data_IF_507004972224
#
_entry.id   IF_507004972224
#
_cell.length_a   1.000
_cell.length_b   1.000
_cell.length_c   1.000
_cell.angle_alpha   90.00
_cell.angle_beta   90.00
_cell.angle_gamma   90.00
#
_symmetry.space_group_name_H-M   'P 1'
#
loop_
_entity.id
_entity.type
_entity.pdbx_description
1 polymer ?
#
# COMPACT_ATOMS: atom_id res chain seq x y z
N UNK A 1 16.21 -8.41 7.96
CA UNK A 1 15.76 -6.91 7.17
C UNK A 1 15.81 -6.97 5.87
N UNK A 2 14.86 -6.17 4.78
CA UNK A 2 14.84 -5.65 3.65
C UNK A 2 13.52 -4.44 3.62
N UNK A 3 13.98 -3.70 2.22
CA UNK A 3 13.03 -2.82 1.77
C UNK A 3 12.83 -3.23 0.70
N UNK A 4 11.42 -2.90 0.42
CA UNK A 4 10.74 -3.01 -1.28
C UNK A 4 10.33 -1.62 -1.57
N UNK A 5 10.67 -1.43 -3.57
CA UNK A 5 10.36 -0.07 -3.55
C UNK A 5 9.53 -0.39 -5.25
N UNK A 6 8.64 0.73 -5.77
CA UNK A 6 7.97 0.33 -6.86
C UNK A 6 9.26 1.02 -8.16
N UNK A 7 9.56 -0.15 -8.56
CA UNK A 7 10.74 0.11 -10.02
C UNK A 7 10.56 0.99 -11.24
N UNK A 8 9.13 0.88 -11.34
CA UNK A 8 8.95 1.15 -13.22
C UNK A 8 7.59 1.75 -12.61
N UNK A 9 7.30 3.35 -13.01
CA UNK A 9 5.95 4.29 -13.04
C UNK A 9 5.97 4.16 -14.68
N UNK A 10 4.36 4.10 -14.82
CA UNK A 10 3.95 4.41 -16.18
C UNK A 10 4.12 5.76 -16.54
N UNK A 11 4.51 5.84 -17.42
CA UNK A 11 5.04 7.11 -18.30
C UNK A 11 3.41 7.78 -17.89
N UNK A 12 3.08 8.83 -18.23
CA UNK A 12 1.73 9.37 -18.17
C UNK A 12 1.81 11.44 -18.11
N UNK A 13 1.31 11.61 -18.50
CA UNK A 13 1.02 13.57 -19.08
C UNK A 13 1.48 14.34 -18.06
N UNK A 14 2.16 14.90 -18.14
CA UNK A 14 3.00 15.73 -17.16
C UNK A 14 1.66 17.24 -17.46
N UNK A 15 1.82 18.12 -16.19
CA UNK A 15 0.39 18.81 -16.20
C UNK A 15 0.14 19.71 -17.95
N UNK A 16 1.19 20.51 -18.17
CA UNK A 16 1.35 20.96 -19.49
C UNK A 16 0.51 20.32 -21.05
N UNK A 17 0.92 19.27 -20.96
CA UNK A 17 0.40 18.51 -21.85
C UNK A 17 -0.75 17.89 -21.79
N UNK A 18 -1.19 17.79 -20.61
CA UNK A 18 -2.34 17.59 -20.22
C UNK A 18 -3.29 18.42 -20.45
N UNK A 19 -2.96 19.77 -19.82
CA UNK A 19 -3.61 21.24 -20.32
C UNK A 19 -4.13 21.09 -21.79
N UNK A 20 -3.08 21.29 -22.84
CA UNK A 20 -3.23 21.58 -23.89
C UNK A 20 -4.10 20.27 -24.73
N UNK A 21 -3.76 19.10 -24.38
CA UNK A 21 -4.64 17.87 -25.14
C UNK A 21 -6.05 18.24 -24.26
N UNK A 22 -6.55 18.46 -23.23
CA UNK A 22 -7.85 19.00 -22.69
C UNK A 22 -8.54 19.89 -23.55
N UNK A 23 -7.89 21.16 -23.72
CA UNK A 23 -8.32 22.40 -24.36
C UNK A 23 -8.23 21.51 -26.30
N UNK A 24 -7.77 21.26 -26.19
CA UNK A 24 -7.65 21.25 -27.63
C UNK A 24 -8.95 19.89 -28.02
N UNK A 25 -9.41 19.33 -27.23
CA UNK A 25 -10.17 18.18 -27.14
C UNK A 25 -11.28 18.91 -27.05
N UNK A 26 -11.90 19.81 -26.34
CA UNK A 26 -12.70 20.55 -26.01
C UNK A 26 -13.15 21.96 -26.80
N UNK A 27 -11.84 22.20 -27.70
CA UNK A 27 -12.24 23.41 -28.72
C UNK A 27 -12.32 22.36 -30.11
N UNK A 28 -12.14 21.01 -30.29
CA UNK A 28 -12.64 20.42 -31.78
C UNK A 28 -14.08 19.82 -31.29
N UNK A 29 -14.35 19.76 -29.79
CA UNK A 29 -15.92 19.81 -29.70
C UNK A 29 -16.64 20.23 -29.63
N UNK A 30 -16.61 21.65 -29.41
CA UNK A 30 -17.53 23.04 -29.81
C UNK A 30 -17.55 23.20 -28.23
N UNK A 31 -17.07 22.37 -27.08
CA UNK A 31 -17.54 22.82 -25.92
C UNK A 31 -16.66 23.19 -24.75
N UNK A 32 -15.21 24.65 -25.28
CA UNK A 32 -14.75 24.51 -24.85
C UNK A 32 -15.12 25.91 -23.53
N UNK A 33 -16.12 26.40 -24.39
CA UNK A 33 -16.88 28.19 -23.50
C UNK A 33 -16.85 27.26 -22.25
N UNK A 34 -18.07 26.47 -22.07
CA UNK A 34 -18.26 25.62 -20.57
C UNK A 34 -17.06 25.40 -19.91
N UNK A 35 -15.81 25.66 -20.00
CA UNK A 35 -14.78 25.79 -19.61
C UNK A 35 -13.89 26.32 -18.64
N UNK A 36 -14.07 27.56 -18.16
CA UNK A 36 -13.33 29.28 -18.09
C UNK A 36 -12.54 28.61 -18.01
N UNK A 37 -12.62 27.86 -16.29
CA UNK A 37 -11.46 27.69 -15.12
C UNK A 37 -10.27 27.20 -15.81
N UNK A 38 -10.59 26.21 -16.65
CA UNK A 38 -9.50 25.27 -17.36
C UNK A 38 -8.54 26.40 -18.56
N UNK A 39 -9.23 27.37 -18.97
CA UNK A 39 -8.18 28.51 -19.62
C UNK A 39 -7.81 29.33 -18.68
N UNK A 40 -8.38 30.04 -17.70
CA UNK A 40 -7.55 30.70 -16.80
C UNK A 40 -6.82 29.88 -16.14
N UNK A 41 -6.78 28.71 -15.84
CA UNK A 41 -5.44 28.04 -15.07
C UNK A 41 -4.08 27.93 -16.03
N UNK A 42 -4.32 27.60 -17.44
CA UNK A 42 -3.49 27.34 -18.23
C UNK A 42 -3.05 28.83 -18.93
N UNK A 43 -3.80 30.16 -18.44
CA UNK A 43 -2.92 31.24 -18.66
C UNK A 43 -2.06 31.95 -17.72
N UNK A 44 -2.83 31.74 -16.23
CA UNK A 44 -2.14 31.90 -15.05
C UNK A 44 -0.44 30.70 -14.75
N UNK A 45 -0.64 29.75 -15.23
CA UNK A 45 -0.06 29.03 -14.62
C UNK A 45 0.11 28.88 -13.29
N UNK A 46 -1.41 28.82 -13.08
CA UNK A 46 -1.54 28.80 -11.41
C UNK A 46 -2.63 26.94 -11.12
N UNK A 47 -1.56 25.98 -11.60
CA UNK A 47 -1.68 24.50 -11.18
C UNK A 47 -0.66 23.76 -10.91
N UNK A 48 -0.91 23.12 -10.16
CA UNK A 48 0.37 21.58 -10.03
C UNK A 48 0.56 21.18 -11.18
N UNK A 49 1.96 20.28 -11.05
CA UNK A 49 2.27 18.87 -11.91
C UNK A 49 2.47 17.70 -11.05
N UNK A 50 1.24 17.32 -10.35
CA UNK A 50 1.09 16.27 -9.58
C UNK A 50 1.42 14.83 -10.17
N UNK A 51 2.47 14.51 -10.10
CA UNK A 51 2.18 12.37 -10.20
C UNK A 51 1.73 11.67 -9.12
N UNK A 52 0.74 11.29 -9.23
CA UNK A 52 -0.13 10.73 -8.57
C UNK A 52 0.31 9.05 -7.98
N UNK A 53 0.98 8.81 -9.08
CA UNK A 53 1.98 7.48 -8.56
C UNK A 53 3.30 7.69 -7.13
N UNK A 54 3.56 8.68 -7.21
CA UNK A 54 4.36 9.36 -6.13
C UNK A 54 3.32 9.26 -4.88
N UNK A 55 2.06 9.91 -4.95
CA UNK A 55 1.05 10.04 -3.78
C UNK A 55 0.82 8.78 -3.56
N UNK A 56 0.87 7.54 -3.92
CA UNK A 56 0.12 6.08 -3.65
C UNK A 56 1.52 5.51 -2.98
N UNK A 57 2.66 5.86 -4.18
CA UNK A 57 3.54 4.53 -3.38
C UNK A 57 4.57 4.74 -2.35
N UNK A 58 5.24 4.29 -1.98
CA UNK A 58 6.36 4.33 -0.69
C UNK A 58 7.47 3.15 -0.61
N UNK A 59 8.87 3.62 0.12
CA UNK A 59 9.19 2.76 0.19
C UNK A 59 8.66 1.99 1.64
N UNK A 60 8.86 0.35 0.85
CA UNK A 60 8.05 -0.15 1.94
C UNK A 60 9.17 -1.21 2.80
N UNK A 61 9.37 -1.37 4.43
CA UNK A 61 10.30 -1.70 5.43
C UNK A 61 9.60 -2.97 5.73
N UNK A 62 10.34 -4.25 5.36
CA UNK A 62 10.21 -5.24 5.91
C UNK A 62 11.31 -6.17 6.92
N UNK A 63 10.43 -6.77 7.74
CA UNK A 63 11.63 -7.01 8.67
C UNK A 63 10.92 -8.19 9.71
N UNK A 64 11.83 -9.15 9.80
CA UNK A 64 11.73 -10.78 10.49
C UNK A 64 12.29 -10.93 11.98
N UNK A 65 11.79 -11.10 12.73
CA UNK A 65 12.81 -11.68 14.14
C UNK A 65 12.08 -13.07 14.04
N UNK A 66 12.93 -14.00 14.72
CA UNK A 66 12.77 -15.20 15.42
C UNK A 66 13.98 -15.05 17.15
N UNK A 67 13.39 -15.79 17.63
CA UNK A 67 13.57 -16.12 18.91
C UNK A 67 13.58 -17.39 19.55
N UNK A 68 14.77 -18.23 19.87
CA UNK A 68 14.46 -19.70 20.12
C UNK A 68 15.38 -19.88 21.14
N UNK A 69 14.34 -20.86 22.11
CA UNK A 69 14.82 -21.04 23.46
C UNK A 69 14.95 -22.65 23.84
N UNK A 70 15.53 -23.62 23.64
CA UNK A 70 15.79 -24.49 23.55
C UNK A 70 16.41 -25.28 25.07
N UNK A 71 15.99 -26.43 25.58
CA UNK A 71 17.05 -27.10 26.80
C UNK A 71 16.39 -28.27 27.41
N UNK A 72 16.84 -28.76 28.27
CA UNK A 72 16.59 -30.02 28.87
C UNK A 72 17.56 -31.05 29.58
N UNK A 73 16.93 -32.42 30.28
CA UNK A 73 17.40 -33.05 30.60
C UNK A 73 17.26 -34.58 30.29
N UNK A 74 17.79 -35.39 30.71
CA UNK A 74 17.32 -37.13 30.59
C UNK A 74 15.94 -36.87 30.22
N UNK A 75 15.24 -36.47 31.72
CA UNK A 75 13.89 -36.56 32.21
C UNK A 75 12.99 -35.65 31.47
N UNK A 76 13.70 -34.11 31.48
CA UNK A 76 12.32 -33.21 30.55
C UNK A 76 13.40 -32.35 29.30
N UNK A 77 12.99 -32.33 28.29
CA UNK A 77 13.07 -31.29 27.07
C UNK A 77 12.16 -30.39 26.73
N UNK A 78 12.72 -29.21 26.37
CA UNK A 78 11.18 -28.30 26.38
C UNK A 78 12.45 -27.43 24.89
N UNK A 79 11.28 -26.49 24.36
CA UNK A 79 11.56 -25.79 23.15
C UNK A 79 10.46 -24.88 23.50
N UNK A 80 10.72 -23.18 23.02
CA UNK A 80 10.14 -22.26 22.74
C UNK A 80 10.93 -21.39 21.82
N UNK A 81 9.46 -20.91 20.76
CA UNK A 81 10.05 -20.14 19.53
C UNK A 81 9.21 -18.92 19.47
N UNK A 82 9.13 -17.69 19.87
CA UNK A 82 8.96 -16.71 19.22
C UNK A 82 9.15 -16.11 17.87
N UNK A 83 8.34 -15.64 17.21
CA UNK A 83 8.57 -14.94 15.50
C UNK A 83 7.67 -13.75 15.37
N UNK A 84 8.12 -12.64 14.84
CA UNK A 84 7.46 -11.67 15.12
C UNK A 84 8.06 -11.34 13.13
N UNK A 85 7.07 -10.52 12.40
CA UNK A 85 7.00 -10.44 10.95
C UNK A 85 6.66 -9.16 11.20
N UNK A 86 6.83 -8.18 9.74
CA UNK A 86 6.36 -6.90 9.80
C UNK A 86 6.48 -7.08 8.37
N UNK A 87 5.66 -6.75 7.58
CA UNK A 87 5.66 -6.45 6.01
C UNK A 87 4.95 -5.21 5.49
N UNK A 88 5.29 -4.20 5.41
CA UNK A 88 4.53 -3.40 5.04
C UNK A 88 4.70 -2.91 3.28
N UNK A 89 3.60 -2.39 2.89
CA UNK A 89 3.09 -2.61 1.32
C UNK A 89 4.05 -1.70 1.14
N UNK A 90 4.54 -1.81 -0.53
CA UNK A 90 4.70 -0.33 -1.31
C UNK A 90 3.55 0.47 -1.66
N UNK A 91 2.25 -0.15 -1.69
CA UNK A 91 0.86 0.96 -1.44
C UNK A 91 0.99 1.31 -0.19
N UNK A 92 0.50 2.87 -0.32
CA UNK A 92 0.24 3.28 0.96
C UNK A 92 -1.21 2.73 2.12
N UNK A 93 -1.14 2.52 2.97
CA UNK A 93 -1.66 1.60 3.61
C UNK A 93 -1.97 0.08 3.83
N UNK A 94 -0.96 0.00 3.46
CA UNK A 94 -0.86 -2.02 2.68
C UNK A 94 -0.21 -2.02 3.92
N UNK A 95 -0.35 -3.44 4.96
CA UNK A 95 0.59 -4.23 5.48
C UNK A 95 0.63 -5.46 5.95
N UNK A 96 1.30 -5.95 6.39
CA UNK A 96 1.15 -7.61 6.73
C UNK A 96 1.91 -7.94 7.84
N UNK A 97 0.73 -7.96 9.26
CA UNK A 97 2.00 -8.00 10.72
C UNK A 97 1.30 -9.66 11.28
N UNK A 98 2.85 -10.08 11.65
CA UNK A 98 2.02 -11.00 12.25
C UNK A 98 2.82 -11.94 13.64
N UNK A 99 2.08 -12.30 14.35
CA UNK A 99 2.98 -12.94 15.82
C UNK A 99 2.74 -14.23 16.24
N UNK A 100 3.98 -14.93 16.09
CA UNK A 100 3.70 -16.62 16.44
C UNK A 100 4.77 -16.71 17.48
N UNK A 101 3.94 -17.94 18.35
CA UNK A 101 4.33 -18.42 19.22
C UNK A 101 4.07 -19.98 19.34
N UNK A 102 5.61 -20.91 19.25
CA UNK A 102 5.31 -22.30 19.12
C UNK A 102 6.54 -22.65 20.50
N UNK A 103 5.56 -24.00 21.30
CA UNK A 103 6.49 -24.57 22.72
C UNK A 103 5.99 -25.75 22.55
N UNK A 104 6.76 -26.38 22.64
CA UNK A 104 6.58 -27.57 23.32
C UNK A 104 8.08 -28.24 24.77
N UNK A 105 7.01 -29.21 25.04
CA UNK A 105 8.07 -30.07 26.09
C UNK A 105 7.44 -31.69 26.07
N UNK A 106 8.33 -32.44 26.54
CA UNK A 106 8.59 -33.40 26.54
C UNK A 106 9.23 -34.04 27.83
N UNK A 107 8.81 -34.96 28.95
CA UNK A 107 8.72 -35.29 29.79
C UNK A 107 9.05 -37.04 29.83
N UNK A 108 9.85 -37.41 30.33
CA UNK A 108 9.71 -39.13 30.48
C UNK A 108 9.40 -39.13 32.39
N UNK A 109 8.33 -39.71 32.46
CA UNK A 109 7.58 -39.78 33.71
C UNK A 109 8.23 -40.99 34.69
N UNK A 110 8.48 -41.96 33.73
CA UNK A 110 8.63 -43.17 33.74
C UNK A 110 9.10 -43.95 32.73
N UNK A 111 9.78 -45.23 32.36
CA UNK A 111 10.50 -46.01 31.95
C UNK A 111 9.34 -46.53 30.93
N UNK A 112 8.56 -46.35 30.94
CA UNK A 112 7.00 -46.57 30.40
C UNK A 112 6.24 -45.25 30.28
N UNK A 113 6.49 -44.72 30.36
CA UNK A 113 5.52 -43.63 30.09
C UNK A 113 6.41 -41.72 30.00
N UNK A 114 5.79 -41.47 29.04
CA UNK A 114 6.67 -40.27 27.95
C UNK A 114 5.36 -39.06 27.76
N UNK A 115 5.12 -38.00 28.38
CA UNK A 115 4.01 -36.89 28.25
C UNK A 115 4.93 -36.21 27.45
N UNK A 116 4.11 -35.79 26.02
CA UNK A 116 4.53 -34.96 25.32
C UNK A 116 3.31 -33.51 25.15
N UNK A 117 3.89 -32.27 24.87
CA UNK A 117 2.96 -31.38 24.96
C UNK A 117 3.79 -30.62 24.08
N UNK A 118 2.58 -30.05 22.56
CA UNK A 118 2.84 -29.05 21.56
C UNK A 118 1.89 -27.82 21.57
N UNK A 119 2.01 -26.88 21.77
CA UNK A 119 1.31 -25.50 21.14
C UNK A 119 1.65 -24.93 20.44
N UNK A 120 0.73 -24.33 19.12
CA UNK A 120 1.43 -23.32 18.64
C UNK A 120 0.05 -22.03 18.31
N UNK A 121 0.31 -20.60 18.54
CA UNK A 121 -0.56 -19.77 18.30
C UNK A 121 0.18 -18.68 17.31
N UNK A 122 -1.02 -18.30 16.65
CA UNK A 122 -0.45 -17.45 15.53
C UNK A 122 -1.77 -16.04 15.74
N UNK A 123 -1.06 -14.41 15.43
CA UNK A 123 -2.04 -13.56 15.18
C UNK A 123 -1.37 -13.31 14.00
N UNK A 124 -2.30 -12.64 13.50
CA UNK A 124 -1.48 -11.63 11.85
C UNK A 124 -3.05 -10.93 11.68
N UNK A 125 -2.61 -9.47 11.31
CA UNK A 125 -3.19 -8.26 10.93
C UNK A 125 -2.39 -7.80 9.20
N UNK A 126 -3.59 -7.58 8.72
CA UNK A 126 -3.44 -7.54 7.22
C UNK A 126 -3.96 -6.44 6.62
N UNK A 127 -3.70 -5.33 5.90
CA UNK A 127 -4.59 -4.35 5.33
C UNK A 127 -3.94 -4.33 4.07
N UNK A 128 -5.01 -4.61 2.81
CA UNK A 128 -4.65 -4.67 1.52
C UNK A 128 -5.73 -3.66 1.08
N UNK A 129 -4.67 -3.35 0.23
CA UNK A 129 -5.20 -2.26 -0.75
C UNK A 129 -5.43 -2.88 -1.67
N UNK A 130 -6.88 -2.80 -3.30
CA UNK A 130 -6.81 -2.74 -3.85
C UNK A 130 -6.41 -2.40 -5.33
N UNK A 131 -4.80 -3.24 -6.13
CA UNK A 131 -4.11 -2.39 -7.02
C UNK A 131 -5.20 -2.06 -8.00
N UNK A 132 -5.70 -2.72 -8.80
CA UNK A 132 -6.51 -3.02 -9.61
C UNK A 132 -7.83 -2.98 -9.74
N UNK A 133 -9.10 -2.57 -10.14
CA UNK A 133 -10.67 -2.94 -9.89
C UNK A 133 -10.87 -4.63 -10.38
N UNK A 134 -11.75 -5.11 -9.51
CA UNK A 134 -12.05 -6.64 -9.76
C UNK A 134 -13.54 -6.62 -10.61
N UNK A 135 -13.55 -5.72 -11.34
CA UNK A 135 -14.72 -5.98 -12.33
C UNK A 135 -14.57 -4.63 -13.46
N UNK A 136 -14.72 -5.26 -15.12
CA UNK A 136 -14.47 -4.85 -16.06
C UNK A 136 -15.01 -3.29 -16.39
N UNK A 137 -16.28 -2.77 -15.50
CA UNK A 137 -16.80 -1.18 -15.44
C UNK A 137 -16.47 -0.01 -14.10
N UNK A 138 -15.86 -0.77 -13.40
CA UNK A 138 -15.36 0.28 -12.44
C UNK A 138 -13.92 0.12 -12.04
N UNK A 139 -13.44 1.12 -12.40
CA UNK A 139 -11.67 1.65 -12.36
C UNK A 139 -11.65 1.67 -10.69
N UNK A 140 -11.57 0.52 -9.96
CA UNK A 140 -11.63 0.77 -8.38
C UNK A 140 -10.71 1.01 -7.50
N UNK A 141 -9.44 0.34 -8.38
CA UNK A 141 -8.24 -0.07 -7.79
C UNK A 141 -7.54 1.43 -7.86
N UNK A 142 -6.61 1.07 -6.77
CA UNK A 142 -5.79 2.56 -6.54
C UNK A 142 -5.10 3.20 -7.49
N UNK A 143 -4.20 1.98 -7.95
CA UNK A 143 -2.95 1.90 -9.15
C UNK A 143 -4.15 3.08 -10.54
N UNK A 144 -5.36 2.01 -10.92
CA UNK A 144 -5.66 2.78 -11.77
C UNK A 144 -6.33 4.38 -11.83
N UNK A 145 -7.24 4.59 -10.11
CA UNK A 145 -7.42 5.65 -10.33
C UNK A 145 -6.45 6.52 -9.98
N UNK A 146 -4.92 6.59 -10.10
CA UNK A 146 -3.89 7.54 -9.58
C UNK A 146 -3.24 7.73 -11.01
N UNK A 147 -3.49 6.95 -11.93
CA UNK A 147 -3.50 7.02 -13.20
C UNK A 147 -4.47 7.83 -13.63
N UNK A 148 -5.52 7.92 -13.68
CA UNK A 148 -6.47 8.41 -14.23
C UNK A 148 -6.88 9.61 -13.93
N UNK A 149 -5.93 10.43 -12.62
CA UNK A 149 -6.39 11.60 -11.79
C UNK A 149 -5.57 12.33 -12.87
N UNK A 150 -6.70 14.11 -12.86
CA UNK A 150 -5.50 14.67 -13.65
C UNK A 150 -4.19 15.24 -12.69
N UNK A 151 -3.16 15.67 -13.54
CA UNK A 151 -2.06 16.12 -12.90
C UNK A 151 -2.09 17.70 -12.15
N UNK A 152 -2.84 18.40 -13.09
CA UNK A 152 -3.46 19.73 -12.49
C UNK A 152 -3.43 20.05 -11.05
N UNK A 153 -3.69 18.70 -10.16
CA UNK A 153 -4.92 18.83 -9.03
C UNK A 153 -3.95 18.76 -8.20
N UNK A 154 -3.26 19.40 -6.82
CA UNK A 154 -2.99 19.19 -5.62
C UNK A 154 -3.25 18.08 -5.37
N UNK A 155 -2.34 16.78 -4.36
CA UNK A 155 -3.02 15.77 -3.31
C UNK A 155 -3.66 16.73 -2.13
N UNK A 156 -3.41 17.30 -1.66
CA UNK A 156 -4.16 18.25 -0.93
C UNK A 156 -4.56 19.60 -1.23
N UNK A 157 -5.51 20.12 -0.79
CA UNK A 157 -6.54 20.60 -0.63
C UNK A 157 -5.81 22.47 -0.01
N UNK A 158 -5.76 23.57 0.28
CA UNK A 158 -5.55 24.62 1.41
C UNK A 158 -6.10 23.90 2.92
N UNK A 159 -7.10 23.72 3.11
CA UNK A 159 -7.75 23.16 3.47
C UNK A 159 -6.94 21.89 4.48
N UNK A 160 -5.99 21.21 3.89
CA UNK A 160 -5.47 20.22 4.19
C UNK A 160 -6.80 18.87 4.17
N UNK A 161 -7.37 19.06 3.22
CA UNK A 161 -8.49 17.47 3.07
C UNK A 161 -7.73 16.93 1.55
N UNK A 162 -7.99 16.18 1.41
CA UNK A 162 -7.64 15.72 -0.04
C UNK A 162 -8.35 16.15 -1.37
N UNK A 163 -8.04 16.26 -2.11
CA UNK A 163 -8.44 16.67 -3.37
C UNK A 163 -9.56 16.02 -3.84
N UNK A 164 -10.72 16.47 -4.17
CA UNK A 164 -11.76 15.98 -5.22
C UNK A 164 -11.89 16.25 -6.55
N UNK A 165 -12.35 15.45 -7.33
CA UNK A 165 -12.50 15.56 -8.76
C UNK A 165 -13.48 16.13 -9.00
N UNK A 166 -14.63 16.02 -8.27
CA UNK A 166 -15.98 16.77 -8.39
C UNK A 166 -16.15 18.21 -8.22
N UNK A 167 -15.18 18.83 -7.52
CA UNK A 167 -15.07 20.16 -7.14
C UNK A 167 -14.46 21.18 -8.03
N UNK A 168 -13.37 20.70 -8.69
CA UNK A 168 -12.65 21.00 -9.81
C UNK A 168 -12.97 21.67 -11.11
N UNK A 169 -14.36 20.62 -11.70
CA UNK A 169 -14.70 20.85 -13.08
C UNK A 169 -16.25 21.07 -13.00
#
# INVERSE_FOLDING_TARGET
VGWSEAQNYVDVLEADDYMDMIIEARTNNGSIQNFPKLIQMRESGNYENTNWQDAIFRNALNYRGTATITGGTEILKYNFSANYQNEDGILLNSFYKRVGIKGGFEANLSKKIKLGVNFSTTYSKRRLQQPTGGNTEDVTGVIAQALSMPPILPVYQNNGDYTQIAQHY
#
